data_IF_684882295567
#
_entry.id   IF_684882295567
#
_cell.length_a   1.000
_cell.length_b   1.000
_cell.length_c   1.000
_cell.angle_alpha   90.00
_cell.angle_beta   90.00
_cell.angle_gamma   90.00
#
_symmetry.space_group_name_H-M   'P 1'
#
loop_
_entity.id
_entity.type
_entity.pdbx_description
1 polymer ?
#
# COMPACT_ATOMS: atom_id res chain seq x y z
N UNK A 1 -7.82 22.10 15.69
CA UNK A 1 -7.11 21.16 14.62
C UNK A 1 -7.44 22.17 13.20
N UNK A 2 -5.87 22.55 12.47
CA UNK A 2 -7.12 23.10 11.08
C UNK A 2 -7.47 22.17 10.36
N UNK A 3 -8.40 22.29 9.64
CA UNK A 3 -9.18 21.79 8.83
C UNK A 3 -8.10 21.20 7.58
N UNK A 4 -7.21 22.83 7.04
CA UNK A 4 -6.40 22.20 5.99
C UNK A 4 -5.85 21.07 5.81
N UNK A 5 -4.71 20.93 7.35
CA UNK A 5 -3.72 20.01 7.58
C UNK A 5 -4.64 18.57 7.29
N UNK A 6 -6.01 18.73 8.00
CA UNK A 6 -6.76 17.27 8.22
C UNK A 6 -7.02 16.78 6.81
N UNK A 7 -7.68 17.98 5.77
CA UNK A 7 -7.96 17.51 4.44
C UNK A 7 -6.58 16.92 4.06
N UNK A 8 -5.52 17.30 3.96
CA UNK A 8 -3.99 17.29 3.96
C UNK A 8 -4.05 15.90 3.70
N UNK A 9 -4.06 15.10 5.37
CA UNK A 9 -3.41 13.87 5.72
C UNK A 9 -4.66 12.70 5.13
N UNK A 10 -6.05 13.15 4.77
CA UNK A 10 -6.76 12.48 4.40
C UNK A 10 -6.50 12.02 3.16
N UNK A 11 -5.99 13.34 1.83
CA UNK A 11 -5.89 12.88 0.78
C UNK A 11 -4.13 12.37 0.92
N UNK A 12 -3.41 12.69 1.62
CA UNK A 12 -1.95 11.61 1.84
C UNK A 12 -2.55 9.74 1.93
N UNK A 13 -3.50 9.84 2.61
CA UNK A 13 -4.06 8.22 3.03
C UNK A 13 -4.59 8.18 1.65
N UNK A 14 -5.63 8.73 0.79
CA UNK A 14 -6.42 8.18 -0.02
C UNK A 14 -5.60 7.30 -0.89
N UNK A 15 -5.00 8.02 -1.13
CA UNK A 15 -4.15 6.78 -2.49
C UNK A 15 -3.87 4.98 -1.70
N UNK A 16 -3.77 5.09 -0.78
CA UNK A 16 -3.50 4.11 0.31
C UNK A 16 -4.97 3.30 0.15
N UNK A 17 -6.39 3.75 0.38
CA UNK A 17 -7.86 3.51 0.73
C UNK A 17 -9.06 3.56 -0.26
N UNK A 18 -9.43 2.69 -0.07
CA UNK A 18 -11.27 2.79 -0.70
C UNK A 18 -11.19 2.17 -2.25
N UNK A 19 -12.06 2.87 -2.67
CA UNK A 19 -12.51 2.46 -4.30
C UNK A 19 -11.33 3.20 -5.32
N UNK A 20 -10.76 4.72 -4.21
CA UNK A 20 -9.46 5.00 -5.41
C UNK A 20 -8.55 4.75 -5.40
N UNK A 21 -7.93 3.65 -4.59
CA UNK A 21 -6.61 2.97 -4.92
C UNK A 21 -6.74 2.00 -5.82
N UNK A 22 -8.50 1.25 -6.53
CA UNK A 22 -8.55 0.27 -7.49
C UNK A 22 -8.43 1.15 -8.97
N UNK A 23 -8.76 2.37 -8.80
CA UNK A 23 -8.74 3.10 -9.98
C UNK A 23 -7.15 3.33 -10.16
N UNK A 24 -6.48 3.44 -9.13
CA UNK A 24 -5.35 3.63 -8.96
C UNK A 24 -4.43 2.90 -9.70
N UNK A 25 -4.49 2.00 -9.05
CA UNK A 25 -3.69 -0.02 -9.09
C UNK A 25 -4.38 -0.20 -11.02
N UNK A 26 -5.52 0.39 -11.16
CA UNK A 26 -5.87 -0.11 -12.75
C UNK A 26 -4.74 0.69 -13.54
N UNK A 27 -4.91 1.79 -13.52
CA UNK A 27 -3.91 3.01 -14.11
C UNK A 27 -2.56 2.46 -14.34
N UNK A 28 -2.15 2.28 -13.22
CA UNK A 28 -0.57 2.07 -12.48
C UNK A 28 -0.11 0.81 -13.79
N UNK A 29 -1.40 -0.56 -13.45
CA UNK A 29 -0.70 -1.51 -14.40
C UNK A 29 -1.06 -1.34 -16.05
N UNK A 30 -1.78 -0.26 -16.15
CA UNK A 30 -1.55 -0.18 -17.92
C UNK A 30 -0.40 0.76 -18.37
N UNK A 31 0.15 1.61 -17.10
CA UNK A 31 1.38 2.19 -17.29
C UNK A 31 2.34 1.08 -17.24
N UNK A 32 2.46 0.17 -16.10
CA UNK A 32 3.47 -0.85 -16.10
C UNK A 32 3.23 -1.79 -17.44
N UNK A 33 2.45 -1.83 -17.91
CA UNK A 33 2.07 -2.56 -18.70
C UNK A 33 2.99 -2.28 -20.22
N UNK A 34 2.26 -0.90 -20.29
CA UNK A 34 3.29 -0.53 -21.29
C UNK A 34 4.62 -0.15 -21.51
N UNK A 35 5.44 0.21 -20.42
CA UNK A 35 6.93 0.19 -20.46
C UNK A 35 7.53 -1.01 -19.87
N UNK A 36 7.04 -2.19 -19.31
CA UNK A 36 7.65 -3.49 -18.86
C UNK A 36 7.06 -4.53 -19.29
N UNK A 37 5.70 -4.33 -19.70
CA UNK A 37 5.33 -5.81 -20.41
C UNK A 37 4.16 -6.52 -19.28
N UNK A 38 3.20 -6.94 -19.98
CA UNK A 38 2.13 -7.35 -19.56
C UNK A 38 2.33 -8.20 -18.02
N UNK A 39 3.64 -9.46 -18.19
CA UNK A 39 4.03 -9.82 -16.81
C UNK A 39 3.90 -8.98 -15.53
N UNK A 40 4.98 -7.74 -15.55
CA UNK A 40 5.06 -6.51 -14.59
C UNK A 40 3.75 -6.62 -14.09
N UNK A 41 2.71 -5.93 -15.24
CA UNK A 41 1.55 -5.64 -15.01
C UNK A 41 0.60 -6.29 -13.70
N UNK A 42 0.68 -7.94 -14.38
CA UNK A 42 -0.07 -8.96 -13.75
C UNK A 42 0.45 -8.84 -12.47
N UNK A 43 1.71 -8.91 -12.48
CA UNK A 43 2.62 -8.88 -10.94
C UNK A 43 1.92 -7.95 -9.70
N UNK A 44 1.87 -6.85 -10.58
CA UNK A 44 1.16 -5.43 -9.92
C UNK A 44 -0.27 -5.50 -9.29
N UNK A 45 -1.02 -5.93 -10.25
CA UNK A 45 -2.50 -6.27 -10.23
C UNK A 45 -2.66 -7.22 -8.87
N UNK A 46 -2.30 -8.48 -9.54
CA UNK A 46 -2.08 -9.84 -8.79
C UNK A 46 -1.81 -9.87 -6.91
N UNK A 47 0.04 -9.08 -7.12
CA UNK A 47 0.08 -8.52 -5.74
C UNK A 47 -0.68 -7.54 -4.61
N UNK A 48 -1.40 -6.19 -5.25
CA UNK A 48 -2.10 -5.75 -4.64
C UNK A 48 -3.95 -6.53 -4.13
N UNK A 49 -4.31 -7.29 -5.03
CA UNK A 49 -5.41 -8.30 -4.97
C UNK A 49 -5.21 -9.02 -3.85
N UNK A 50 -4.09 -9.68 -3.74
CA UNK A 50 -3.41 -10.74 -2.70
C UNK A 50 -3.35 -10.29 -1.48
N UNK A 51 -2.31 -9.25 -1.24
CA UNK A 51 -2.49 -8.05 -0.84
C UNK A 51 -3.24 -7.91 0.18
N UNK A 52 -4.18 -7.43 -0.44
CA UNK A 52 -5.53 -6.67 0.41
C UNK A 52 -6.57 -7.99 0.90
N UNK A 53 -6.05 -9.31 0.01
CA UNK A 53 -7.46 -10.04 0.48
C UNK A 53 -7.06 -10.57 2.14
N UNK A 54 -5.28 -10.45 1.72
CA UNK A 54 -4.87 -11.55 2.98
C UNK A 54 -4.67 -10.71 4.23
N UNK A 55 -4.94 -9.32 3.77
CA UNK A 55 -4.61 -8.07 5.00
C UNK A 55 -6.22 -7.83 5.56
N UNK A 56 -7.85 -8.38 4.61
CA UNK A 56 -8.63 -8.69 5.01
C UNK A 56 -9.27 -10.07 6.15
N UNK A 57 -8.80 -10.96 5.54
CA UNK A 57 -8.20 -11.74 5.77
C UNK A 57 -7.98 -11.92 7.65
N UNK A 58 -6.89 -11.34 7.29
CA UNK A 58 -6.41 -10.83 8.93
C UNK A 58 -7.02 -10.47 9.86
N UNK A 59 -7.22 -9.30 9.24
CA UNK A 59 -8.35 -8.18 10.04
C UNK A 59 -9.62 -9.26 11.00
N UNK A 60 -10.17 -10.13 10.45
CA UNK A 60 -11.18 -11.11 10.69
C UNK A 60 -10.11 -11.87 11.94
N UNK A 61 -9.14 -12.54 11.41
CA UNK A 61 -8.67 -13.20 12.53
C UNK A 61 -8.06 -13.11 13.94
N UNK A 62 -7.46 -11.63 13.70
CA UNK A 62 -7.19 -10.57 14.57
C UNK A 62 -8.05 -9.88 15.77
N UNK A 63 -9.43 -9.67 14.74
CA UNK A 63 -10.88 -8.82 15.86
C UNK A 63 -9.81 -7.43 16.10
N UNK A 64 -8.69 -6.83 16.12
CA UNK A 64 -8.17 -5.74 16.83
C UNK A 64 -9.05 -4.38 16.64
N UNK A 65 -9.16 -3.95 17.65
CA UNK A 65 -9.90 -2.52 17.86
C UNK A 65 -9.31 -1.65 17.28
N UNK A 66 -10.12 -0.55 16.75
CA UNK A 66 -8.91 0.70 16.29
C UNK A 66 -9.00 1.62 17.71
N UNK A 67 -7.89 2.47 17.74
CA UNK A 67 -7.26 3.47 18.98
C UNK A 67 -8.77 4.61 19.25
N UNK A 68 -9.10 4.45 20.38
CA UNK A 68 -10.31 5.48 20.76
C UNK A 68 -9.97 6.13 21.94
N UNK A 69 -8.45 6.85 21.67
CA UNK A 69 -8.24 7.81 22.38
C UNK A 69 -8.37 9.51 22.18
N UNK A 70 -8.55 9.56 20.50
CA UNK A 70 -9.29 10.35 19.91
C UNK A 70 -10.26 10.35 19.26
N UNK A 71 -11.30 11.59 18.70
CA UNK A 71 -12.44 11.17 17.81
C UNK A 71 -11.95 10.94 16.46
N UNK A 72 -12.10 9.98 15.91
CA UNK A 72 -11.49 9.43 14.33
C UNK A 72 -11.93 10.44 13.44
N UNK A 73 -10.52 10.57 12.75
CA UNK A 73 -10.82 11.78 12.15
C UNK A 73 -11.26 10.73 10.59
N UNK A 74 -11.08 10.13 10.48
CA UNK A 74 -11.23 9.14 8.88
C UNK A 74 -12.55 8.06 9.83
N UNK A 75 -13.65 7.91 8.52
CA UNK A 75 -14.66 7.41 8.87
C UNK A 75 -14.43 5.43 8.41
N UNK A 76 -13.78 4.53 9.37
CA UNK A 76 -13.46 3.61 9.20
C UNK A 76 -14.52 1.89 9.87
N UNK A 77 -14.80 0.76 9.83
CA UNK A 77 -15.84 0.46 9.84
C UNK A 77 -15.34 -1.16 10.58
N UNK A 78 -14.12 -1.43 9.39
CA UNK A 78 -13.68 -2.60 9.84
C UNK A 78 -12.38 -2.75 11.24
N UNK A 79 -12.09 -3.97 11.44
CA UNK A 79 -10.68 -4.06 12.50
C UNK A 79 -9.46 -3.42 11.71
N UNK A 80 -8.86 -3.08 13.04
CA UNK A 80 -7.36 -2.39 12.60
C UNK A 80 -6.32 -2.76 12.76
N UNK A 81 -6.25 -4.38 12.94
CA UNK A 81 -4.84 -5.07 12.38
C UNK A 81 -4.71 -5.76 11.23
N UNK A 82 -4.00 -5.77 10.19
CA UNK A 82 -3.08 -4.98 9.95
C UNK A 82 -4.01 -3.76 9.30
N UNK A 83 -2.78 -2.84 9.30
CA UNK A 83 -3.63 -1.76 8.05
C UNK A 83 -3.40 -1.29 6.91
N UNK A 84 -4.46 -2.02 5.86
CA UNK A 84 -5.02 -1.91 4.58
C UNK A 84 -4.36 -1.03 3.84
N UNK A 85 -4.22 0.18 4.52
CA UNK A 85 -3.38 1.40 3.74
C UNK A 85 -1.98 1.18 3.61
N UNK A 86 -1.32 1.32 4.84
CA UNK A 86 0.04 0.45 4.80
C UNK A 86 0.33 -0.84 3.97
N UNK A 87 -0.51 -1.35 4.08
CA UNK A 87 -0.32 -2.90 3.19
C UNK A 87 -0.28 -2.47 1.76
N UNK A 88 -1.34 -1.70 1.21
CA UNK A 88 -1.80 -1.25 -0.28
C UNK A 88 -0.38 -0.17 -0.33
N UNK A 89 -0.04 1.06 0.50
CA UNK A 89 0.93 1.51 0.16
C UNK A 89 2.35 0.66 -0.27
N UNK A 90 2.75 -0.10 1.09
CA UNK A 90 4.13 -1.09 0.47
C UNK A 90 3.99 -1.84 -0.31
N UNK A 91 2.89 -2.82 -0.90
CA UNK A 91 2.60 -3.40 -2.02
C UNK A 91 3.05 -2.82 -3.13
N UNK A 92 2.26 -1.36 -3.32
CA UNK A 92 2.28 -0.95 -5.02
C UNK A 92 3.61 -0.26 -4.82
N UNK A 93 3.85 0.96 -4.24
CA UNK A 93 5.39 1.42 -4.26
C UNK A 93 6.41 0.97 -3.70
N UNK A 94 6.76 -0.45 -3.08
CA UNK A 94 8.21 -0.70 -3.13
C UNK A 94 8.04 -1.93 -4.65
N UNK A 95 6.84 -2.47 -5.36
CA UNK A 95 7.16 -3.61 -6.63
C UNK A 95 7.23 -2.34 -7.11
N UNK A 96 6.68 -1.33 -7.48
CA UNK A 96 6.75 -0.15 -8.55
C UNK A 96 8.57 0.54 -8.89
N UNK A 97 8.99 0.66 -6.75
CA UNK A 97 10.16 0.44 -7.39
C UNK A 97 11.31 -0.36 -7.65
N UNK A 98 11.01 -1.69 -7.55
CA UNK A 98 11.55 -2.86 -8.10
C UNK A 98 11.39 -2.79 -9.56
N UNK A 99 9.99 -2.26 -10.24
CA UNK A 99 9.97 -2.42 -11.52
C UNK A 99 10.75 -1.21 -12.28
N UNK A 100 10.82 -0.13 -11.46
CA UNK A 100 11.35 1.27 -12.34
C UNK A 100 12.97 0.83 -12.79
N UNK A 101 13.15 1.52 -14.41
CA UNK A 101 14.28 1.50 -14.94
C UNK A 101 15.56 2.25 -13.78
N UNK A 102 16.84 1.02 -14.12
CA UNK A 102 18.14 1.01 -13.57
C UNK A 102 18.56 2.65 -12.67
N UNK A 103 18.19 3.94 -14.10
CA UNK A 103 18.68 4.66 -14.13
C UNK A 103 17.33 5.65 -13.14
N UNK A 104 16.27 5.67 -12.91
CA UNK A 104 15.53 6.22 -12.34
C UNK A 104 15.13 5.39 -10.68
N UNK A 105 15.56 4.05 -10.21
CA UNK A 105 15.18 3.00 -9.14
C UNK A 105 15.76 4.06 -8.07
N UNK A 106 16.90 4.85 -7.91
CA UNK A 106 17.11 5.29 -6.87
C UNK A 106 16.33 6.36 -6.33
N UNK A 107 15.90 7.03 -7.08
CA UNK A 107 14.57 8.41 -6.83
C UNK A 107 12.95 7.65 -6.51
N UNK A 108 13.07 6.34 -7.37
CA UNK A 108 11.81 5.03 -6.62
C UNK A 108 11.54 4.80 -5.40
N UNK A 109 12.75 4.35 -4.70
CA UNK A 109 12.76 3.80 -3.70
C UNK A 109 12.52 4.85 -2.70
N UNK A 110 13.26 6.13 -2.64
CA UNK A 110 13.15 7.37 -2.01
C UNK A 110 11.70 7.71 -2.02
N UNK A 111 11.58 7.54 -3.07
CA UNK A 111 9.39 8.31 -3.40
C UNK A 111 9.04 7.07 -2.46
N UNK A 112 9.36 5.94 -2.89
CA UNK A 112 8.08 4.61 -2.10
C UNK A 112 8.68 4.55 -0.87
N UNK A 113 9.60 5.15 -0.17
CA UNK A 113 10.20 5.11 1.45
C UNK A 113 9.24 6.18 1.79
N UNK A 114 9.10 7.44 1.30
CA UNK A 114 8.89 8.68 1.62
C UNK A 114 7.09 8.56 1.61
N UNK A 115 6.53 7.80 0.62
CA UNK A 115 5.10 7.70 0.52
C UNK A 115 4.65 7.18 1.52
N UNK A 116 5.22 6.02 1.47
CA UNK A 116 5.17 4.91 2.93
C UNK A 116 4.70 5.25 4.45
N UNK A 117 6.23 6.14 4.54
CA UNK A 117 6.09 6.92 5.99
C UNK A 117 4.90 7.82 6.06
N UNK A 118 4.81 9.07 4.85
CA UNK A 118 3.66 9.41 4.92
C UNK A 118 2.33 8.98 5.32
N UNK A 119 1.76 7.72 4.33
CA UNK A 119 0.91 7.51 4.81
C UNK A 119 0.71 6.08 6.03
N UNK A 120 1.56 6.42 6.62
CA UNK A 120 1.51 5.52 7.71
C UNK A 120 1.51 6.65 8.64
N UNK A 121 2.17 7.45 9.06
CA UNK A 121 2.25 9.51 10.06
C UNK A 121 0.69 9.30 9.60
N UNK A 122 -0.15 9.78 8.40
CA UNK A 122 -1.36 10.12 8.44
C UNK A 122 -2.27 9.05 9.17
N UNK A 123 -2.24 8.14 9.17
CA UNK A 123 -3.23 6.84 9.92
C UNK A 123 -3.12 7.17 11.11
N UNK A 124 -1.86 7.47 12.07
CA UNK A 124 -1.96 7.40 13.00
C UNK A 124 -2.58 8.56 13.69
N UNK A 125 -2.37 9.85 13.08
CA UNK A 125 -2.36 11.40 13.04
C UNK A 125 -4.16 11.43 12.86
N UNK A 126 -4.65 10.66 12.48
CA UNK A 126 -6.11 10.42 12.13
C UNK A 126 -7.00 9.76 13.25
N UNK A 127 -6.37 9.38 13.90
CA UNK A 127 -6.91 8.24 14.79
C UNK A 127 -7.53 7.23 14.78
N UNK A 128 -6.77 6.74 13.88
CA UNK A 128 -7.69 5.32 12.99
C UNK A 128 -6.80 3.45 13.38
N UNK A 129 -5.40 4.48 13.77
CA UNK A 129 -4.49 2.87 13.34
C UNK A 129 -3.55 3.39 14.85
N UNK A 130 -3.35 2.19 15.24
CA UNK A 130 -1.58 1.91 16.47
C UNK A 130 -0.57 1.80 15.20
N UNK A 131 0.17 2.19 15.84
CA UNK A 131 1.91 2.21 15.16
C UNK A 131 2.42 0.60 14.65
N UNK A 132 1.38 0.05 15.29
CA UNK A 132 1.62 -1.63 15.60
C UNK A 132 1.11 -1.91 13.99
N UNK A 133 -0.33 -1.51 13.62
CA UNK A 133 -0.95 -2.11 12.64
C UNK A 133 -0.30 -1.40 11.37
N UNK A 134 0.12 -0.18 11.18
CA UNK A 134 1.10 0.16 10.34
C UNK A 134 2.28 -0.68 9.86
N UNK A 135 3.49 -1.21 11.17
CA UNK A 135 3.90 -1.99 11.05
C UNK A 135 3.71 -3.07 10.44
N UNK A 136 2.81 -4.02 10.63
CA UNK A 136 2.15 -5.10 10.16
C UNK A 136 1.99 -4.97 9.02
N UNK A 137 0.86 -4.00 8.42
CA UNK A 137 0.66 -3.33 7.50
C UNK A 137 1.73 -3.36 6.23
N UNK A 138 2.74 -2.65 6.48
CA UNK A 138 3.67 -2.35 6.02
C UNK A 138 4.56 -4.02 5.63
N UNK A 139 4.71 -4.80 6.67
CA UNK A 139 5.37 -5.62 6.20
C UNK A 139 4.94 -6.83 5.64
N UNK A 140 3.31 -6.88 5.83
CA UNK A 140 2.60 -7.98 5.03
C UNK A 140 2.89 -7.07 3.60
N UNK A 141 2.60 -6.25 3.24
CA UNK A 141 2.36 -5.37 1.54
C UNK A 141 4.18 -5.39 1.31
N UNK A 142 5.28 -5.32 1.65
CA UNK A 142 6.70 -5.48 1.63
C UNK A 142 6.44 -7.31 0.95
N UNK A 143 6.11 -8.20 1.72
CA UNK A 143 6.15 -9.51 1.39
C UNK A 143 5.39 -10.22 0.51
N UNK A 144 4.24 -9.14 -0.13
CA UNK A 144 3.23 -9.51 -1.45
C UNK A 144 4.22 -8.79 -2.65
N UNK A 145 5.04 -7.60 -2.23
CA UNK A 145 5.55 -6.77 -3.41
C UNK A 145 7.01 -7.58 -3.74
N UNK A 146 7.52 -7.99 -2.69
CA UNK A 146 8.52 -9.46 -2.96
C UNK A 146 8.23 -10.92 -3.85
N UNK A 147 6.76 -10.78 -3.47
CA UNK A 147 6.29 -12.23 -4.00
C UNK A 147 6.33 -11.67 -5.74
N UNK A 148 5.44 -10.68 -5.85
CA UNK A 148 5.24 -9.74 -7.49
C UNK A 148 6.57 -9.78 -8.19
N UNK A 149 7.60 -9.19 -6.92
CA UNK A 149 9.62 -9.30 -8.06
C UNK A 149 9.70 -10.33 -8.54
N UNK A 150 9.51 -11.38 -7.67
CA UNK A 150 10.43 -12.70 -8.06
C UNK A 150 10.01 -13.52 -8.64
N UNK A 151 8.33 -13.47 -9.12
CA UNK A 151 7.59 -13.90 -9.78
C UNK A 151 7.65 -13.49 -11.28
N UNK A 152 7.80 -11.99 -11.24
CA UNK A 152 8.19 -11.31 -12.38
C UNK A 152 10.16 -11.87 -13.13
N UNK A 153 11.13 -11.85 -11.98
CA UNK A 153 12.17 -12.35 -12.13
C UNK A 153 12.32 -13.68 -12.75
N UNK A 154 11.94 -14.58 -12.03
CA UNK A 154 11.51 -15.98 -12.34
C UNK A 154 11.38 -16.13 -13.56
N UNK A 155 10.29 -15.38 -14.16
CA UNK A 155 9.69 -15.64 -15.82
C UNK A 155 10.64 -14.98 -16.92
N UNK A 156 11.74 -13.92 -16.31
CA UNK A 156 12.88 -13.54 -17.02
C UNK A 156 13.45 -14.40 -17.35
N UNK A 157 14.04 -15.17 -16.73
CA UNK A 157 14.88 -15.90 -16.65
C UNK A 157 14.89 -17.28 -17.55
N UNK A 158 13.13 -17.42 -17.93
CA UNK A 158 12.76 -18.69 -18.60
C UNK A 158 12.61 -18.07 -19.69
N UNK A 159 12.72 -16.72 -20.38
CA UNK A 159 12.80 -16.16 -22.01
C UNK A 159 14.00 -15.93 -22.21
#
# INVERSE_FOLDING_TARGET
SDPAFIAFMQGASWIGGGTPRWIIVILLCGLVWHWCGPRCAVALGGASLLSNLASSLMKLGFGRARPDLIDHLDHQTSYSYPSGHATSAATVYLLLAWLAPPRSRPYAWTLAATMIILNGFSRIMLGVHWASDIAGGTMLGTAFALLGAWWVAKHRAAA
#
